data_IF_608744558958
#
_entry.id   IF_608744558958
#
_cell.length_a   1.000
_cell.length_b   1.000
_cell.length_c   1.000
_cell.angle_alpha   90.00
_cell.angle_beta   90.00
_cell.angle_gamma   90.00
#
_symmetry.space_group_name_H-M   'P 1'
#
loop_
_entity.id
_entity.type
_entity.pdbx_description
1 polymer ?
#
# COMPACT_ATOMS: atom_id res chain seq x y z
N UNK A 1 5.69 0.55 28.47
CA UNK A 1 6.90 -0.53 28.34
C UNK A 1 7.03 -1.57 26.93
N UNK A 2 8.11 -1.33 26.04
CA UNK A 2 8.53 -1.86 24.83
C UNK A 2 9.36 -3.46 24.87
N UNK A 3 7.99 -3.82 24.91
CA UNK A 3 8.43 -5.84 24.48
C UNK A 3 9.58 -5.69 23.32
N UNK A 4 10.80 -4.93 23.79
CA UNK A 4 11.64 -5.73 22.19
C UNK A 4 12.05 -7.05 22.48
N UNK A 5 11.52 -7.75 21.76
CA UNK A 5 11.81 -9.19 21.75
C UNK A 5 13.12 -9.25 21.35
N UNK A 6 14.11 -9.02 22.06
CA UNK A 6 15.19 -9.46 22.00
C UNK A 6 15.59 -10.86 22.30
N UNK A 7 16.04 -11.83 21.56
CA UNK A 7 16.03 -12.92 22.10
C UNK A 7 17.73 -13.02 22.69
N UNK A 8 17.18 -13.71 24.33
CA UNK A 8 18.77 -13.65 24.73
C UNK A 8 19.36 -14.47 24.40
N UNK A 9 20.80 -14.14 24.66
CA UNK A 9 22.01 -14.73 23.66
C UNK A 9 22.42 -15.96 24.63
N UNK A 10 21.82 -16.21 25.69
CA UNK A 10 22.17 -17.59 27.01
C UNK A 10 21.22 -18.22 27.02
N UNK A 11 19.74 -18.51 25.76
CA UNK A 11 19.13 -19.59 25.49
C UNK A 11 19.30 -20.20 24.35
N UNK A 12 20.30 -21.91 24.43
CA UNK A 12 20.43 -22.12 23.56
C UNK A 12 18.84 -22.96 22.99
N UNK A 13 18.54 -22.73 21.59
CA UNK A 13 17.80 -23.46 20.78
C UNK A 13 17.79 -23.88 19.22
N UNK A 14 16.97 -25.03 19.43
CA UNK A 14 17.03 -25.46 17.59
C UNK A 14 16.53 -24.31 16.94
N UNK A 15 16.77 -24.18 15.52
CA UNK A 15 16.39 -23.25 14.88
C UNK A 15 15.84 -24.34 13.52
N UNK A 16 14.11 -23.81 13.60
CA UNK A 16 14.17 -24.51 12.45
C UNK A 16 13.75 -23.49 11.05
N UNK A 17 14.25 -23.97 10.08
CA UNK A 17 14.05 -22.92 9.12
C UNK A 17 13.04 -23.22 8.37
N UNK A 18 11.96 -22.14 7.20
CA UNK A 18 11.32 -22.82 6.40
C UNK A 18 11.42 -21.77 5.39
N UNK A 19 11.23 -22.46 4.07
CA UNK A 19 11.57 -21.31 2.49
C UNK A 19 9.96 -21.77 2.19
N UNK A 20 9.34 -20.64 2.08
CA UNK A 20 7.47 -21.11 1.82
C UNK A 20 7.55 -21.12 0.36
N UNK A 21 6.92 -21.63 -0.72
CA UNK A 21 6.16 -21.54 -1.48
C UNK A 21 5.02 -21.65 -1.79
N UNK A 22 4.29 -21.91 -2.45
CA UNK A 22 2.77 -21.87 -2.85
C UNK A 22 2.07 -22.71 -2.61
N UNK A 23 2.78 -23.89 -3.42
CA UNK A 23 1.77 -25.39 -2.87
C UNK A 23 2.55 -26.00 -1.86
N UNK A 24 3.96 -25.71 -1.68
CA UNK A 24 4.83 -26.76 -0.64
C UNK A 24 5.84 -25.78 -0.31
N UNK A 25 6.30 -26.30 0.94
CA UNK A 25 7.63 -25.70 1.88
C UNK A 25 8.73 -26.51 2.10
N UNK A 26 9.82 -25.80 2.30
CA UNK A 26 11.00 -26.77 2.48
C UNK A 26 11.50 -26.22 3.92
N UNK A 27 11.43 -27.16 4.87
CA UNK A 27 12.09 -27.19 6.13
C UNK A 27 13.24 -27.56 6.38
N UNK A 28 14.12 -27.27 7.58
CA UNK A 28 15.52 -27.79 7.56
C UNK A 28 15.29 -27.17 9.10
N UNK A 29 16.19 -28.21 10.04
CA UNK A 29 16.10 -27.63 11.42
C UNK A 29 17.93 -28.05 11.69
N UNK A 30 17.90 -27.24 12.63
CA UNK A 30 19.49 -26.46 12.72
C UNK A 30 19.94 -26.66 14.26
N UNK A 31 21.02 -27.09 14.93
CA UNK A 31 21.62 -27.06 16.14
C UNK A 31 21.65 -26.04 16.71
N UNK A 32 21.97 -25.61 17.56
CA UNK A 32 23.09 -24.08 17.90
C UNK A 32 24.73 -24.14 17.54
N UNK A 33 24.94 -25.52 17.08
CA UNK A 33 26.42 -25.59 16.66
C UNK A 33 25.99 -25.82 15.14
N UNK A 34 25.11 -25.39 14.57
CA UNK A 34 25.04 -25.37 12.99
C UNK A 34 24.77 -26.71 12.49
N UNK A 35 24.90 -27.45 12.98
CA UNK A 35 24.58 -29.15 12.23
C UNK A 35 23.38 -29.15 11.89
N UNK A 36 22.87 -29.65 10.79
CA UNK A 36 21.80 -29.96 10.54
C UNK A 36 20.74 -31.69 10.96
N UNK A 37 19.39 -31.35 11.65
CA UNK A 37 19.13 -32.53 12.23
C UNK A 37 18.14 -33.11 10.97
N UNK A 38 19.08 -34.44 10.49
CA UNK A 38 18.06 -34.86 9.09
C UNK A 38 18.07 -34.17 7.45
N UNK A 39 17.37 -35.16 7.22
CA UNK A 39 17.60 -34.32 5.50
C UNK A 39 16.53 -33.24 5.55
N UNK A 40 16.47 -32.06 4.65
CA UNK A 40 14.84 -31.48 4.50
C UNK A 40 13.64 -32.24 4.58
N UNK A 41 13.12 -31.63 5.22
CA UNK A 41 11.45 -32.70 4.53
C UNK A 41 10.99 -31.35 3.98
N UNK A 42 9.96 -31.99 2.81
CA UNK A 42 8.95 -31.28 2.02
C UNK A 42 7.51 -31.31 2.79
N UNK A 43 7.40 -30.16 2.84
CA UNK A 43 5.78 -29.80 3.68
C UNK A 43 4.73 -29.28 2.76
N UNK A 44 3.56 -30.29 2.39
CA UNK A 44 2.78 -30.10 1.44
C UNK A 44 1.45 -29.42 1.78
N UNK A 45 1.32 -28.21 1.55
CA UNK A 45 0.27 -27.51 2.27
C UNK A 45 -1.15 -27.99 1.62
N UNK A 46 -1.29 -28.68 0.99
CA UNK A 46 -2.53 -29.66 0.71
C UNK A 46 -2.60 -31.15 1.52
N UNK A 47 -2.10 -31.40 2.58
CA UNK A 47 -1.72 -32.25 3.00
C UNK A 47 -1.88 -32.27 4.39
N UNK A 48 -2.79 -32.71 5.23
CA UNK A 48 -2.79 -32.45 6.92
C UNK A 48 -1.52 -33.65 7.41
N UNK A 49 -1.63 -34.69 6.71
CA UNK A 49 -0.36 -35.92 7.02
C UNK A 49 0.57 -34.94 6.71
N UNK A 50 1.11 -34.34 6.03
CA UNK A 50 2.08 -33.52 5.30
C UNK A 50 2.76 -32.54 6.99
N UNK A 51 1.59 -31.93 7.02
CA UNK A 51 1.73 -30.52 8.03
C UNK A 51 2.13 -31.68 8.93
N UNK A 52 1.16 -32.50 9.70
CA UNK A 52 1.32 -32.93 11.54
C UNK A 52 2.59 -33.79 11.38
N UNK A 53 3.20 -34.34 10.12
CA UNK A 53 4.52 -35.07 10.11
C UNK A 53 5.66 -33.60 10.37
N UNK A 54 5.35 -32.59 9.66
CA UNK A 54 6.52 -31.85 10.04
C UNK A 54 6.32 -31.53 11.05
N UNK A 55 5.37 -31.31 11.87
CA UNK A 55 5.14 -30.90 13.72
C UNK A 55 5.76 -31.89 14.14
N UNK A 56 5.77 -33.38 14.00
CA UNK A 56 6.35 -34.48 14.92
C UNK A 56 7.78 -34.57 14.50
N UNK A 57 8.06 -34.03 13.43
CA UNK A 57 9.38 -34.22 13.44
C UNK A 57 10.36 -33.09 14.12
N UNK A 58 9.52 -31.64 14.34
CA UNK A 58 10.12 -30.58 15.50
C UNK A 58 9.76 -30.93 16.20
N UNK A 59 9.65 -31.54 17.37
CA UNK A 59 9.13 -32.30 18.35
C UNK A 59 9.94 -33.21 18.54
N UNK A 60 10.03 -34.31 17.88
CA UNK A 60 11.07 -35.54 18.06
C UNK A 60 12.88 -34.79 18.16
N UNK A 61 13.02 -33.29 17.35
CA UNK A 61 13.86 -32.71 17.63
C UNK A 61 14.55 -32.79 19.04
N UNK A 62 13.10 -31.44 19.43
CA UNK A 62 13.43 -30.68 20.84
C UNK A 62 13.56 -32.14 21.93
N UNK A 63 12.60 -33.20 21.62
CA UNK A 63 12.77 -34.30 22.82
C UNK A 63 14.17 -35.08 22.84
N UNK A 64 15.00 -35.28 21.29
CA UNK A 64 16.33 -35.35 21.17
C UNK A 64 17.34 -34.71 21.91
N UNK A 65 16.92 -33.57 22.13
CA UNK A 65 17.83 -32.75 22.02
C UNK A 65 17.77 -32.12 23.42
N UNK A 66 16.81 -32.09 24.12
CA UNK A 66 16.12 -31.00 25.40
C UNK A 66 16.29 -30.31 24.97
N UNK A 67 16.12 -28.93 24.33
CA UNK A 67 15.60 -27.25 23.53
C UNK A 67 14.55 -27.59 22.93
N UNK A 68 14.14 -26.33 23.34
CA UNK A 68 13.23 -25.89 22.54
C UNK A 68 13.36 -25.56 21.22
N UNK A 69 12.18 -25.13 20.32
CA UNK A 69 12.29 -25.05 18.97
C UNK A 69 12.33 -23.58 18.87
N UNK A 70 13.01 -23.15 17.71
CA UNK A 70 12.17 -21.69 17.04
C UNK A 70 12.10 -21.59 15.59
N UNK A 71 11.07 -21.37 15.61
CA UNK A 71 10.45 -21.30 13.73
C UNK A 71 10.84 -20.41 13.04
N UNK A 72 11.61 -20.13 12.09
CA UNK A 72 11.67 -18.95 10.88
C UNK A 72 11.35 -19.16 9.75
N UNK A 73 10.40 -18.75 9.58
CA UNK A 73 9.44 -18.59 8.05
C UNK A 73 10.23 -17.27 7.37
N UNK A 74 10.72 -17.69 6.05
CA UNK A 74 10.42 -16.84 5.18
C UNK A 74 9.52 -16.12 4.44
N UNK A 75 9.58 -14.49 4.62
CA UNK A 75 8.02 -14.05 4.23
C UNK A 75 7.89 -13.62 2.00
N UNK A 76 7.23 -14.89 1.74
CA UNK A 76 7.18 -14.87 0.53
C UNK A 76 5.54 -14.88 0.22
N UNK A 77 5.40 -13.27 -0.19
CA UNK A 77 3.74 -13.33 -0.50
C UNK A 77 3.00 -13.01 0.76
N UNK A 78 1.88 -13.88 0.43
CA UNK A 78 0.84 -13.94 1.42
C UNK A 78 0.88 -16.39 2.05
N UNK A 79 1.46 -16.62 1.40
CA UNK A 79 2.14 -18.36 1.64
C UNK A 79 2.47 -18.45 2.32
N UNK A 80 3.02 -17.53 3.72
CA UNK A 80 3.52 -18.15 4.82
C UNK A 80 2.16 -17.85 5.93
N UNK A 81 1.54 -17.21 5.86
CA UNK A 81 0.23 -16.90 6.41
C UNK A 81 -0.54 -18.20 7.10
N UNK A 82 -0.53 -18.65 5.87
CA UNK A 82 -1.29 -20.37 6.61
C UNK A 82 -0.33 -21.28 7.73
N UNK A 83 0.63 -21.63 7.16
CA UNK A 83 1.99 -22.04 7.75
C UNK A 83 1.89 -22.04 9.32
N UNK A 84 2.47 -20.19 9.02
CA UNK A 84 2.42 -19.55 10.18
C UNK A 84 1.84 -19.95 11.61
N UNK A 85 0.03 -19.37 11.29
CA UNK A 85 -1.18 -19.56 11.96
C UNK A 85 -1.33 -21.31 12.61
N UNK A 86 -0.71 -21.74 11.71
CA UNK A 86 -0.76 -23.38 11.90
C UNK A 86 0.40 -23.74 12.79
N UNK A 87 1.41 -23.87 12.69
CA UNK A 87 2.46 -23.80 13.55
C UNK A 87 2.62 -23.03 15.00
N UNK A 88 1.92 -21.53 14.80
CA UNK A 88 1.87 -21.42 16.32
C UNK A 88 1.14 -21.97 16.90
N UNK A 89 -0.83 -22.58 16.21
CA UNK A 89 -1.76 -22.47 16.80
C UNK A 89 -1.08 -24.71 17.74
N UNK A 90 -0.20 -24.49 16.81
CA UNK A 90 0.19 -26.37 17.61
C UNK A 90 1.61 -25.74 18.61
N UNK A 91 1.57 -24.19 19.36
CA UNK A 91 2.66 -23.83 20.22
C UNK A 91 3.86 -23.77 19.75
N UNK A 92 4.32 -23.70 19.10
CA UNK A 92 5.56 -23.15 18.63
C UNK A 92 5.59 -21.68 18.57
N UNK A 93 7.41 -21.45 18.81
CA UNK A 93 7.65 -19.78 18.84
C UNK A 93 7.83 -19.68 17.30
N UNK A 94 6.51 -18.90 16.50
CA UNK A 94 7.04 -18.59 15.22
C UNK A 94 7.36 -17.27 14.85
N UNK A 95 8.46 -16.91 14.07
CA UNK A 95 9.05 -15.72 13.68
C UNK A 95 9.60 -15.34 12.17
N UNK A 96 8.69 -14.50 11.23
CA UNK A 96 8.90 -14.11 9.85
C UNK A 96 10.26 -13.60 9.79
N UNK A 97 10.88 -14.12 8.30
CA UNK A 97 12.36 -13.66 8.47
C UNK A 97 11.83 -12.76 6.89
N UNK A 98 12.62 -11.50 6.72
CA UNK A 98 12.65 -10.71 5.41
C UNK A 98 13.89 -11.44 4.50
N UNK A 99 13.02 -11.83 3.19
CA UNK A 99 13.83 -12.68 1.83
C UNK A 99 15.20 -11.34 2.03
N UNK A 100 14.97 -10.45 1.98
CA UNK A 100 16.20 -9.56 1.60
C UNK A 100 17.53 -9.96 2.88
N UNK A 101 17.20 -10.44 4.31
CA UNK A 101 17.75 -10.78 4.86
C UNK A 101 18.47 -12.27 4.73
N UNK A 102 17.99 -13.17 4.40
CA UNK A 102 18.54 -14.93 3.85
C UNK A 102 19.03 -14.49 2.62
N UNK A 103 18.58 -13.76 1.32
CA UNK A 103 19.48 -13.46 0.57
C UNK A 103 20.99 -12.55 0.97
N UNK A 104 21.18 -12.11 1.71
CA UNK A 104 22.33 -11.43 2.39
C UNK A 104 23.11 -12.01 2.90
N UNK A 105 22.62 -12.96 3.42
CA UNK A 105 23.79 -13.45 4.68
C UNK A 105 24.33 -14.89 3.98
N UNK A 106 24.18 -15.03 2.79
CA UNK A 106 24.70 -16.22 2.20
C UNK A 106 25.87 -16.28 1.47
N UNK A 107 26.65 -15.40 1.29
CA UNK A 107 27.62 -15.22 0.24
C UNK A 107 29.07 -15.61 0.41
N UNK A 108 28.99 -16.73 1.41
CA UNK A 108 30.16 -17.96 1.52
C UNK A 108 30.21 -18.83 0.74
N UNK A 109 29.50 -19.37 -0.04
CA UNK A 109 29.79 -20.10 -0.99
C UNK A 109 29.90 -19.62 -2.71
N UNK A 110 31.04 -19.27 -2.95
CA UNK A 110 31.61 -19.43 -4.42
C UNK A 110 30.54 -19.82 -6.02
N UNK A 111 29.60 -20.82 -5.05
CA UNK A 111 28.39 -21.54 -6.29
C UNK A 111 27.28 -20.68 -6.07
N UNK A 112 26.38 -19.99 -6.88
CA UNK A 112 25.07 -19.69 -6.99
C UNK A 112 24.15 -20.79 -7.03
N UNK A 113 24.25 -21.68 -6.29
CA UNK A 113 23.10 -22.72 -6.29
C UNK A 113 21.88 -22.27 -5.39
N UNK A 114 20.55 -22.14 -6.50
CA UNK A 114 19.20 -21.48 -5.80
C UNK A 114 18.43 -22.91 -6.04
N UNK A 115 18.20 -23.36 -4.95
CA UNK A 115 17.23 -25.07 -4.69
C UNK A 115 16.58 -25.01 -3.31
N UNK A 116 15.33 -25.21 -2.77
CA UNK A 116 14.45 -24.21 -1.72
C UNK A 116 14.87 -25.05 -0.47
N UNK A 117 15.53 -26.19 -0.96
CA UNK A 117 16.19 -26.89 0.22
C UNK A 117 17.61 -26.39 0.76
N UNK A 118 18.18 -25.68 -0.20
CA UNK A 118 19.26 -24.70 0.72
C UNK A 118 18.67 -23.96 0.99
N UNK A 119 17.38 -23.00 0.52
CA UNK A 119 17.14 -22.30 1.06
C UNK A 119 16.46 -22.11 2.36
N UNK A 120 15.72 -23.19 2.80
CA UNK A 120 15.45 -23.88 3.57
C UNK A 120 16.25 -23.83 4.79
N UNK A 121 17.36 -24.66 4.81
CA UNK A 121 18.57 -24.35 5.49
C UNK A 121 19.17 -23.04 5.66
N UNK A 122 19.16 -21.79 5.05
CA UNK A 122 19.82 -20.58 5.05
C UNK A 122 18.53 -20.03 6.32
N UNK A 123 17.47 -19.97 6.13
CA UNK A 123 16.60 -19.65 7.04
C UNK A 123 16.78 -20.27 8.34
N UNK A 124 17.23 -21.75 8.46
CA UNK A 124 17.36 -22.02 9.86
C UNK A 124 18.69 -21.71 10.12
N UNK A 125 19.73 -21.36 9.39
CA UNK A 125 21.25 -20.68 10.11
C UNK A 125 21.36 -19.26 10.33
N UNK A 126 20.12 -18.45 9.43
CA UNK A 126 19.97 -17.16 9.84
C UNK A 126 19.30 -17.08 11.00
N UNK A 127 17.97 -17.86 11.27
CA UNK A 127 17.47 -18.00 12.48
C UNK A 127 18.48 -17.84 13.82
N UNK A 128 19.59 -18.29 13.59
CA UNK A 128 20.87 -18.93 14.69
C UNK A 128 21.44 -17.50 15.26
N UNK A 129 21.35 -16.59 13.90
CA UNK A 129 22.50 -15.32 14.18
C UNK A 129 21.46 -14.53 15.45
N UNK A 130 22.25 -13.98 16.46
CA UNK A 130 21.87 -12.72 17.45
C UNK A 130 21.40 -12.03 17.37
N UNK A 131 21.59 -11.10 16.15
CA UNK A 131 21.39 -9.67 15.46
C UNK A 131 20.13 -9.84 14.84
N UNK A 132 19.06 -10.68 14.43
CA UNK A 132 18.32 -11.13 13.44
C UNK A 132 16.94 -10.37 13.94
N UNK A 133 16.74 -9.55 12.97
CA UNK A 133 15.77 -8.89 12.85
C UNK A 133 14.35 -9.54 11.99
N UNK A 134 13.42 -9.59 13.16
CA UNK A 134 11.84 -10.81 12.84
C UNK A 134 11.08 -9.55 12.78
N UNK A 135 10.09 -9.93 11.56
CA UNK A 135 9.08 -9.00 11.11
C UNK A 135 8.14 -9.83 11.94
N UNK A 136 7.30 -8.21 13.00
CA UNK A 136 6.02 -8.66 13.75
C UNK A 136 4.92 -9.03 12.47
N UNK A 137 4.23 -10.06 12.92
CA UNK A 137 2.86 -10.59 12.10
C UNK A 137 1.78 -9.31 12.51
N UNK A 138 1.22 -8.59 11.60
CA UNK A 138 0.04 -7.91 11.98
C UNK A 138 -0.88 -8.53 12.68
N UNK A 139 -1.44 -7.95 13.71
CA UNK A 139 -3.18 -8.24 13.75
C UNK A 139 -4.17 -8.63 12.46
N UNK A 140 -5.29 -9.85 12.61
CA UNK A 140 -5.88 -9.71 11.99
C UNK A 140 -6.64 -8.89 11.70
N UNK A 141 -6.98 -7.84 11.97
CA UNK A 141 -7.43 -6.53 12.18
C UNK A 141 -6.91 -5.31 10.70
N UNK A 142 -5.55 -5.89 11.15
CA UNK A 142 -4.30 -4.31 10.25
C UNK A 142 -4.31 -5.11 9.23
N UNK A 143 -4.11 -7.04 8.91
CA UNK A 143 -4.23 -7.69 7.97
C UNK A 143 -5.31 -7.45 6.25
N UNK A 144 -6.89 -7.23 7.39
CA UNK A 144 -7.85 -7.41 6.51
C UNK A 144 -7.64 -5.90 6.59
N UNK A 145 -7.44 -4.56 6.77
CA UNK A 145 -7.58 -3.29 6.34
C UNK A 145 -6.47 -2.87 5.90
N UNK A 146 -5.26 -3.89 5.77
CA UNK A 146 -4.13 -3.70 4.43
C UNK A 146 -4.69 -4.65 3.16
N UNK A 147 -5.48 -5.27 3.21
CA UNK A 147 -5.73 -5.99 2.33
C UNK A 147 -6.85 -5.93 1.19
N UNK A 148 -7.85 -5.05 1.72
CA UNK A 148 -9.52 -4.34 1.73
C UNK A 148 -8.52 -2.78 0.94
N UNK A 149 -7.22 -2.02 1.52
CA UNK A 149 -7.01 -1.28 0.88
C UNK A 149 -5.98 -1.11 -0.37
N UNK A 150 -5.05 -2.47 -0.80
CA UNK A 150 -4.79 -2.89 -1.63
C UNK A 150 -5.38 -2.90 -2.82
N UNK A 151 -6.63 -3.82 -2.59
CA UNK A 151 -7.62 -3.76 -3.45
C UNK A 151 -8.37 -2.74 -3.96
N UNK A 152 -8.46 -1.73 -3.05
CA UNK A 152 -9.10 -0.48 -3.15
C UNK A 152 -8.26 0.09 -4.68
N UNK A 153 -7.05 0.33 -4.08
CA UNK A 153 -6.05 0.75 -5.36
C UNK A 153 -5.62 0.54 -6.57
N UNK A 154 -6.23 -1.02 -6.59
CA UNK A 154 -5.83 -2.08 -7.41
C UNK A 154 -6.75 -1.66 -9.08
N UNK A 155 -8.16 -1.52 -8.00
CA UNK A 155 -9.57 -1.53 -8.74
C UNK A 155 -9.61 -0.18 -9.58
N UNK A 156 -8.64 1.38 -8.17
CA UNK A 156 -8.32 2.37 -9.39
C UNK A 156 -7.85 2.47 -10.19
N UNK A 157 -7.25 1.82 -10.49
CA UNK A 157 -5.72 1.85 -11.42
C UNK A 157 -6.53 1.32 -12.48
N UNK A 158 -7.09 -0.03 -11.88
CA UNK A 158 -8.05 -1.02 -13.29
C UNK A 158 -9.27 0.00 -13.85
N UNK A 159 -9.47 0.85 -12.94
CA UNK A 159 -10.99 1.92 -13.15
C UNK A 159 -10.23 2.94 -14.33
N UNK A 160 -8.94 3.80 -14.03
CA UNK A 160 -8.41 4.76 -14.90
C UNK A 160 -7.72 3.99 -16.17
N UNK A 161 -7.73 2.79 -16.13
CA UNK A 161 -6.59 2.06 -17.41
C UNK A 161 -8.35 1.73 -18.50
N UNK A 162 -9.59 1.31 -18.17
CA UNK A 162 -10.77 1.23 -18.53
C UNK A 162 -11.25 2.71 -19.31
N UNK A 163 -10.90 4.01 -18.49
CA UNK A 163 -11.13 4.91 -18.41
C UNK A 163 -10.46 6.25 -19.94
N UNK A 164 -8.70 5.53 -19.80
CA UNK A 164 -8.26 5.80 -21.04
C UNK A 164 -8.53 5.15 -21.76
N UNK A 165 -9.38 4.40 -22.21
CA UNK A 165 -9.83 3.49 -23.37
C UNK A 165 -10.46 4.03 -24.09
N UNK A 166 -11.76 4.11 -23.18
CA UNK A 166 -13.07 5.12 -23.36
C UNK A 166 -12.50 6.12 -24.23
N UNK A 167 -11.59 7.03 -23.64
CA UNK A 167 -11.15 8.41 -24.43
C UNK A 167 -10.21 8.47 -25.39
N UNK A 168 -10.07 7.25 -25.57
CA UNK A 168 -9.17 6.40 -26.92
C UNK A 168 -10.20 6.50 -28.20
N UNK A 169 -11.26 5.89 -27.26
CA UNK A 169 -12.58 5.45 -28.62
C UNK A 169 -13.24 6.48 -28.69
N UNK A 170 -13.67 7.24 -27.72
CA UNK A 170 -14.16 8.69 -27.90
C UNK A 170 -13.03 9.67 -29.13
N UNK A 171 -12.10 9.54 -29.04
CA UNK A 171 -11.27 10.24 -29.84
C UNK A 171 -11.21 10.19 -31.36
N UNK A 172 -11.51 8.91 -31.51
CA UNK A 172 -11.58 8.02 -33.04
C UNK A 172 -13.34 8.40 -33.53
N UNK A 173 -14.05 8.14 -32.37
CA UNK A 173 -15.65 7.87 -32.63
C UNK A 173 -16.13 9.03 -32.54
N UNK A 174 -16.03 9.93 -31.97
CA UNK A 174 -16.66 10.93 -31.38
C UNK A 174 -15.38 12.24 -30.83
N UNK A 175 -15.31 12.91 -31.16
CA UNK A 175 -14.02 13.49 -30.37
C UNK A 175 -14.11 14.93 -29.63
N UNK A 176 -15.44 15.50 -30.43
CA UNK A 176 -16.08 16.98 -29.77
C UNK A 176 -16.50 16.49 -28.88
N UNK A 177 -17.12 15.16 -28.14
CA UNK A 177 -17.83 15.05 -27.05
C UNK A 177 -17.12 14.75 -26.05
N UNK A 178 -15.88 15.00 -26.03
CA UNK A 178 -14.94 15.06 -24.52
C UNK A 178 -14.86 16.75 -24.27
N UNK A 179 -14.86 17.94 -24.66
CA UNK A 179 -14.70 18.97 -24.24
C UNK A 179 -16.89 19.01 -23.38
N UNK A 180 -17.25 18.53 -23.60
CA UNK A 180 -19.05 18.47 -23.65
C UNK A 180 -19.12 18.96 -21.92
N UNK A 181 -18.65 17.71 -20.92
CA UNK A 181 -19.16 17.69 -19.64
C UNK A 181 -17.09 18.01 -18.93
N UNK A 182 -16.93 17.93 -17.79
CA UNK A 182 -15.81 18.24 -17.22
C UNK A 182 -14.59 17.03 -16.79
N UNK A 183 -15.44 15.91 -17.03
CA UNK A 183 -15.21 14.76 -16.59
C UNK A 183 -16.03 13.55 -17.92
N UNK A 184 -15.51 12.86 -18.50
CA UNK A 184 -16.31 11.91 -19.77
C UNK A 184 -16.70 10.64 -18.43
N UNK A 185 -16.20 10.62 -17.21
CA UNK A 185 -17.08 9.67 -16.43
C UNK A 185 -17.67 10.15 -15.86
N UNK A 186 -18.84 10.92 -15.60
CA UNK A 186 -19.60 11.86 -14.17
C UNK A 186 -20.73 10.99 -15.23
N UNK A 187 -21.55 10.66 -14.23
CA UNK A 187 -22.53 9.90 -14.66
C UNK A 187 -23.50 10.18 -15.34
N UNK A 188 -23.77 11.45 -15.61
CA UNK A 188 -24.53 11.76 -16.72
C UNK A 188 -24.06 11.70 -18.04
N UNK A 189 -22.63 11.61 -18.14
CA UNK A 189 -22.36 11.33 -19.66
C UNK A 189 -21.98 9.71 -19.98
N UNK A 190 -21.90 9.06 -18.96
CA UNK A 190 -21.35 7.50 -18.83
C UNK A 190 -23.13 6.90 -19.30
N UNK A 191 -24.29 7.47 -18.54
CA UNK A 191 -25.69 7.26 -18.96
C UNK A 191 -26.09 7.65 -20.36
N UNK A 192 -25.64 8.98 -21.21
CA UNK A 192 -25.97 9.13 -22.27
C UNK A 192 -25.13 8.89 -23.55
N UNK A 193 -23.86 8.03 -22.85
CA UNK A 193 -23.01 7.89 -24.34
C UNK A 193 -23.48 5.60 -23.56
N UNK A 194 -23.87 5.12 -23.03
CA UNK A 194 -24.43 3.64 -22.97
C UNK A 194 -26.26 3.83 -23.50
N UNK A 195 -26.59 5.36 -23.50
CA UNK A 195 -28.14 5.29 -24.49
C UNK A 195 -27.82 5.25 -25.83
N UNK A 196 -27.40 6.65 -26.35
CA UNK A 196 -26.91 7.54 -27.62
C UNK A 196 -25.12 6.95 -28.00
N UNK A 197 -24.97 6.17 -27.86
CA UNK A 197 -23.19 5.05 -27.85
C UNK A 197 -22.57 6.00 -29.21
N UNK A 198 -23.29 6.84 -30.11
CA UNK A 198 -22.58 6.99 -31.49
C UNK A 198 -23.18 8.87 -31.82
N UNK A 199 -22.68 9.32 -32.30
CA UNK A 199 -22.93 10.40 -32.86
C UNK A 199 -24.13 10.59 -34.35
N UNK A 200 -24.76 9.69 -34.60
CA UNK A 200 -26.27 9.45 -35.29
C UNK A 200 -27.01 9.37 -34.38
N UNK A 201 -26.68 8.08 -33.64
CA UNK A 201 -27.75 8.07 -32.31
C UNK A 201 -28.23 9.42 -31.80
N UNK A 202 -27.32 10.09 -31.23
CA UNK A 202 -27.52 11.22 -30.60
C UNK A 202 -28.25 12.45 -31.24
N UNK A 203 -27.94 12.43 -32.78
CA UNK A 203 -29.26 13.30 -33.75
C UNK A 203 -30.63 12.92 -33.90
N UNK A 204 -30.48 11.19 -33.89
CA UNK A 204 -32.05 10.66 -33.85
C UNK A 204 -32.74 10.25 -32.89
N UNK A 205 -32.02 10.75 -31.68
CA UNK A 205 -32.96 11.47 -30.16
C UNK A 205 -33.59 12.02 -29.97
N UNK A 206 -34.84 11.87 -29.36
CA UNK A 206 -36.09 12.57 -28.71
C UNK A 206 -35.23 13.91 -27.90
N UNK A 207 -35.14 15.20 -28.24
CA UNK A 207 -34.96 16.57 -27.40
C UNK A 207 -35.19 16.04 -25.80
N UNK A 208 -36.16 15.60 -25.58
CA UNK A 208 -37.03 15.78 -24.62
C UNK A 208 -36.47 14.32 -23.63
N UNK A 209 -35.82 13.31 -23.96
CA UNK A 209 -35.17 12.46 -23.25
C UNK A 209 -33.53 12.89 -23.10
N UNK A 210 -33.03 13.22 -23.68
CA UNK A 210 -31.72 13.88 -23.70
C UNK A 210 -31.87 14.62 -22.60
N UNK A 211 -32.78 15.59 -22.64
CA UNK A 211 -32.97 16.63 -21.62
C UNK A 211 -33.47 15.78 -20.00
N UNK A 212 -33.91 15.03 -20.38
CA UNK A 212 -34.69 14.67 -18.74
C UNK A 212 -33.26 13.19 -18.24
N UNK A 213 -32.57 12.61 -18.79
CA UNK A 213 -31.47 11.92 -18.66
C UNK A 213 -30.55 13.16 -18.25
N UNK A 214 -30.19 14.00 -18.41
CA UNK A 214 -29.69 15.25 -17.95
C UNK A 214 -29.26 15.55 -16.38
N UNK A 215 -31.39 16.15 -16.40
CA UNK A 215 -31.81 16.13 -15.74
C UNK A 215 -31.86 15.54 -14.13
N UNK A 216 -32.39 14.01 -14.27
CA UNK A 216 -32.50 12.73 -13.84
C UNK A 216 -30.83 12.43 -13.32
N UNK A 217 -29.92 12.57 -14.08
CA UNK A 217 -28.13 12.20 -13.58
C UNK A 217 -27.63 13.22 -12.87
N UNK A 218 -27.99 15.10 -13.55
CA UNK A 218 -27.29 16.22 -12.50
C UNK A 218 -28.13 17.13 -11.38
N UNK A 219 -27.95 17.43 -10.79
CA UNK A 219 -28.35 18.02 -9.46
C UNK A 219 -28.30 19.92 -10.15
N UNK A 220 -28.70 19.64 -11.85
CA UNK A 220 -28.56 21.18 -12.26
C UNK A 220 -30.10 21.12 -12.85
N UNK A 221 -30.53 23.03 -13.28
CA UNK A 221 -31.87 23.21 -13.51
C UNK A 221 -31.67 23.00 -15.00
N UNK A 222 -32.96 23.45 -15.44
CA UNK A 222 -33.65 23.02 -16.97
C UNK A 222 -32.67 23.99 -18.00
N UNK A 223 -32.22 24.69 -17.50
CA UNK A 223 -31.00 25.89 -18.06
C UNK A 223 -29.81 25.34 -18.72
N UNK A 224 -29.44 24.92 -17.41
CA UNK A 224 -28.20 24.04 -17.63
C UNK A 224 -28.28 22.47 -18.82
N UNK A 225 -29.44 21.78 -18.79
CA UNK A 225 -29.59 20.63 -19.38
C UNK A 225 -30.03 21.29 -21.13
N UNK A 226 -30.41 21.93 -20.82
CA UNK A 226 -30.60 22.94 -22.87
C UNK A 226 -29.39 23.21 -23.07
N UNK A 227 -28.46 23.78 -22.80
CA UNK A 227 -27.71 24.18 -22.63
C UNK A 227 -26.22 22.79 -23.46
N UNK A 228 -26.34 22.30 -22.63
CA UNK A 228 -25.69 20.38 -22.76
C UNK A 228 -26.40 19.94 -24.00
N UNK A 229 -27.36 19.91 -24.12
CA UNK A 229 -27.56 19.54 -25.29
C UNK A 229 -28.08 19.96 -26.42
N UNK A 230 -27.70 21.36 -26.29
CA UNK A 230 -27.33 21.97 -27.64
C UNK A 230 -25.76 21.55 -28.22
N UNK A 231 -25.09 21.63 -27.10
CA UNK A 231 -23.53 21.30 -27.12
C UNK A 231 -23.70 19.88 -27.68
N UNK A 232 -23.92 18.78 -27.04
CA UNK A 232 -24.31 17.28 -27.43
C UNK A 232 -24.42 17.13 -29.00
N UNK A 233 -25.45 18.08 -29.40
CA UNK A 233 -26.07 18.03 -30.97
C UNK A 233 -25.38 18.70 -31.86
N UNK A 234 -24.42 20.08 -31.59
CA UNK A 234 -23.47 20.78 -32.06
C UNK A 234 -22.29 19.57 -32.20
N UNK A 235 -21.80 18.54 -31.29
CA UNK A 235 -20.64 17.97 -31.24
C UNK A 235 -21.12 16.78 -32.50
N UNK A 236 -22.49 16.42 -31.83
CA UNK A 236 -22.62 15.00 -33.18
C UNK A 236 -22.64 14.99 -34.28
N UNK A 237 -23.11 16.65 -34.76
CA UNK A 237 -23.13 17.13 -36.02
C UNK A 237 -21.77 17.15 -36.58
N UNK A 238 -21.03 17.87 -35.73
CA UNK A 238 -19.55 18.41 -36.46
C UNK A 238 -18.57 16.69 -36.44
N UNK A 239 -19.22 15.89 -35.61
CA UNK A 239 -18.48 14.57 -35.39
C UNK A 239 -19.28 13.59 -36.69
N UNK A 240 -19.72 14.17 -37.64
CA UNK A 240 -20.36 13.20 -38.82
C UNK A 240 -19.52 13.96 -40.08
N UNK A 241 -18.35 15.21 -39.51
CA UNK A 241 -17.69 15.85 -40.69
C UNK A 241 -16.50 15.12 -40.31
N UNK A 242 -16.10 15.09 -39.43
CA UNK A 242 -14.66 14.37 -38.25
C UNK A 242 -15.06 13.38 -37.28
N UNK A 243 -14.72 12.49 -37.58
CA UNK A 243 -15.24 11.20 -36.89
C UNK A 243 -15.40 10.26 -37.68
N UNK A 244 -14.61 8.98 -37.13
CA UNK A 244 -14.35 7.28 -37.47
C UNK A 244 -15.06 6.50 -36.61
N UNK A 245 -16.34 6.26 -37.05
CA UNK A 245 -17.25 5.32 -35.96
C UNK A 245 -17.38 3.72 -36.60
N UNK A 246 -17.43 2.82 -36.81
CA UNK A 246 -17.96 1.27 -36.62
C UNK A 246 -18.28 0.42 -35.95
N UNK A 247 -19.12 -0.22 -36.22
CA UNK A 247 -19.41 -1.41 -34.95
C UNK A 247 -18.65 -1.57 -34.16
N UNK A 248 -17.72 -1.95 -34.05
CA UNK A 248 -16.91 -1.94 -32.77
C UNK A 248 -15.84 -1.28 -32.06
N UNK A 249 -16.51 -0.20 -32.23
CA UNK A 249 -16.33 1.41 -31.52
C UNK A 249 -17.34 1.15 -30.68
N UNK A 250 -18.80 1.07 -31.40
CA UNK A 250 -19.81 1.11 -30.68
C UNK A 250 -19.98 -0.17 -28.94
N UNK A 251 -19.50 -1.59 -29.37
CA UNK A 251 -19.33 -2.41 -28.84
C UNK A 251 -18.45 -2.35 -27.75
N UNK A 252 -17.36 -1.56 -28.43
CA UNK A 252 -15.97 -1.37 -27.37
C UNK A 252 -16.34 0.05 -26.15
N UNK A 253 -17.05 1.15 -26.26
CA UNK A 253 -17.49 2.01 -26.02
C UNK A 253 -18.74 1.55 -25.09
N UNK A 254 -19.73 0.93 -25.29
CA UNK A 254 -20.20 0.54 -24.08
C UNK A 254 -19.81 -0.82 -23.10
N UNK A 255 -19.01 -1.27 -23.48
CA UNK A 255 -18.19 -2.53 -22.65
C UNK A 255 -17.21 -1.80 -21.78
N UNK A 256 -16.67 -0.83 -22.02
CA UNK A 256 -15.57 -0.05 -21.27
C UNK A 256 -16.47 0.89 -20.12
N UNK A 257 -17.59 1.26 -20.56
CA UNK A 257 -18.48 1.95 -19.36
C UNK A 257 -18.98 0.82 -18.27
N UNK A 258 -19.60 -0.52 -19.32
CA UNK A 258 -19.83 -0.92 -17.95
C UNK A 258 -18.88 -1.66 -17.09
N UNK A 259 -17.65 -1.87 -17.80
CA UNK A 259 -16.51 -2.01 -16.42
C UNK A 259 -16.53 -1.02 -15.99
N UNK A 260 -16.21 0.49 -16.09
CA UNK A 260 -15.95 1.88 -15.33
C UNK A 260 -17.02 1.59 -14.21
N UNK A 261 -18.21 1.46 -14.17
CA UNK A 261 -19.59 1.46 -13.80
C UNK A 261 -18.96 0.23 -12.70
N UNK A 262 -18.97 -0.81 -12.89
CA UNK A 262 -18.57 -2.40 -12.27
C UNK A 262 -17.33 -1.77 -11.17
N UNK A 263 -16.26 -0.98 -11.52
CA UNK A 263 -15.43 -0.68 -10.96
C UNK A 263 -16.03 0.17 -9.73
N UNK A 264 -16.51 1.42 -10.25
CA UNK A 264 -17.37 2.23 -9.26
C UNK A 264 -17.92 1.64 -8.18
N UNK A 265 -18.71 0.86 -8.87
CA UNK A 265 -19.82 -0.19 -7.67
C UNK A 265 -18.67 -1.03 -6.52
N UNK A 266 -17.60 -1.85 -7.38
CA UNK A 266 -17.00 -2.58 -5.96
C UNK A 266 -16.02 -1.59 -4.96
N UNK A 267 -15.30 0.05 -5.69
CA UNK A 267 -15.04 0.59 -5.27
C UNK A 267 -15.34 1.48 -3.16
N UNK A 268 -16.85 1.85 -3.98
CA UNK A 268 -17.51 1.62 -3.35
C UNK A 268 -17.99 0.47 -1.70
N UNK A 269 -17.83 -0.30 -2.12
CA UNK A 269 -18.07 -1.62 -1.73
C UNK A 269 -17.33 -1.95 -0.33
N UNK A 270 -15.79 -1.73 -0.95
CA UNK A 270 -14.57 -1.70 -0.15
C UNK A 270 -14.94 -0.69 0.77
N UNK A 271 -14.83 0.48 0.53
CA UNK A 271 -14.74 1.85 1.29
C UNK A 271 -16.04 1.34 2.67
N UNK A 272 -17.34 1.16 1.73
CA UNK A 272 -17.74 0.25 3.17
C UNK A 272 -17.67 -0.68 3.81
N UNK A 273 -17.11 -1.67 3.28
CA UNK A 273 -16.33 -2.52 4.16
C UNK A 273 -15.13 -2.09 4.85
N UNK A 274 -14.31 -1.17 4.95
CA UNK A 274 -13.46 -0.48 5.47
C UNK A 274 -13.82 0.28 6.59
N UNK A 275 -15.22 1.07 6.60
CA UNK A 275 -15.84 1.63 7.43
C UNK A 275 -16.41 0.86 8.89
N UNK A 276 -17.35 -0.18 7.92
CA UNK A 276 -18.33 -1.40 9.09
C UNK A 276 -16.59 -1.90 9.73
N UNK A 277 -15.65 -2.49 9.14
CA UNK A 277 -14.66 -2.76 9.74
C UNK A 277 -13.74 -2.45 10.93
N UNK A 278 -13.67 -0.71 10.56
CA UNK A 278 -12.98 -0.19 11.56
C UNK A 278 -13.92 0.76 12.64
N UNK A 279 -15.28 0.47 12.69
CA UNK A 279 -16.56 0.80 13.42
C UNK A 279 -16.75 -0.33 14.58
N UNK A 280 -16.38 -1.65 13.87
CA UNK A 280 -16.77 -2.93 14.56
C UNK A 280 -15.57 -2.88 15.89
N UNK A 281 -14.45 -2.03 15.78
CA UNK A 281 -13.46 -2.62 16.71
C UNK A 281 -12.85 -0.93 16.88
N UNK A 282 -13.51 -0.17 17.16
CA UNK A 282 -13.51 1.27 17.99
C UNK A 282 -12.36 1.22 18.59
N UNK A 283 -12.82 0.10 19.87
CA UNK A 283 -11.69 -0.01 21.29
C UNK A 283 -10.40 -0.05 21.25
N UNK A 284 -10.31 -0.80 19.60
CA UNK A 284 -8.61 -1.83 19.09
C UNK A 284 -7.58 -0.24 18.89
N UNK A 285 -6.48 -0.31 20.01
CA UNK A 285 -5.54 0.69 19.77
C UNK A 285 -5.32 1.13 18.03
N UNK A 286 -5.21 -0.20 17.25
CA UNK A 286 -5.15 -0.09 16.00
C UNK A 286 -5.78 1.16 15.40
N UNK A 287 -7.37 1.23 15.71
CA UNK A 287 -8.18 2.17 15.58
C UNK A 287 -7.90 3.31 15.74
N UNK A 288 -7.65 3.13 17.18
CA UNK A 288 -7.08 4.92 17.74
C UNK A 288 -6.22 5.35 16.82
N UNK A 289 -5.17 4.87 16.87
CA UNK A 289 -3.97 4.77 15.67
C UNK A 289 -4.58 5.34 14.14
N UNK A 290 -5.44 4.72 13.20
CA UNK A 290 -6.27 5.53 12.88
C UNK A 290 -6.81 7.03 12.42
N UNK A 291 -7.45 7.32 13.42
CA UNK A 291 -7.92 7.84 13.76
C UNK A 291 -6.99 9.48 14.57
N UNK A 292 -5.73 9.00 14.76
CA UNK A 292 -4.57 9.97 15.21
C UNK A 292 -4.45 10.18 14.01
N UNK A 293 -3.96 9.50 12.72
CA UNK A 293 -3.95 10.06 11.75
C UNK A 293 -4.71 10.64 10.98
N UNK A 294 -6.18 10.64 11.21
CA UNK A 294 -6.65 11.57 10.55
C UNK A 294 -6.84 12.72 10.93
N UNK A 295 -5.97 13.20 12.07
CA UNK A 295 -6.02 14.82 12.62
C UNK A 295 -4.98 15.17 11.99
N UNK A 296 -4.22 14.40 10.92
CA UNK A 296 -2.92 15.72 10.02
C UNK A 296 -3.77 16.12 8.75
N UNK A 297 -3.68 17.32 8.66
CA UNK A 297 -4.07 18.15 8.14
C UNK A 297 -4.36 17.62 6.31
N UNK A 298 -5.38 17.04 5.82
CA UNK A 298 -5.05 16.43 4.28
C UNK A 298 -5.22 14.73 4.67
N UNK A 299 -5.39 14.25 5.56
CA UNK A 299 -4.94 12.63 5.85
C UNK A 299 -6.98 13.23 5.45
N UNK A 300 -7.68 11.60 5.22
CA UNK A 300 -8.82 11.53 5.07
C UNK A 300 -9.03 10.08 5.53
N UNK A 301 -10.03 9.45 5.85
CA UNK A 301 -9.95 8.34 6.27
C UNK A 301 -9.22 6.79 5.72
N UNK A 302 -9.58 6.81 4.32
CA UNK A 302 -8.45 6.15 3.28
C UNK A 302 -7.03 5.85 3.76
N UNK A 303 -6.95 7.37 3.57
CA UNK A 303 -5.14 6.90 3.89
C UNK A 303 -4.67 6.96 4.68
N UNK A 304 -5.39 7.18 6.28
CA UNK A 304 -5.29 6.91 7.26
C UNK A 304 -5.15 5.05 7.52
N UNK A 305 -6.58 4.94 7.23
CA UNK A 305 -6.07 3.30 7.14
C UNK A 305 -5.42 3.01 6.42
N UNK A 306 -4.96 2.99 5.46
CA UNK A 306 -4.10 2.40 4.24
C UNK A 306 -2.77 2.64 5.06
N UNK A 307 -2.51 3.86 5.83
CA UNK A 307 -0.98 3.86 6.28
C UNK A 307 -0.93 2.91 7.29
N UNK A 308 -1.79 2.55 8.43
CA UNK A 308 -1.68 1.89 9.43
C UNK A 308 -1.54 0.20 8.72
N UNK A 309 -2.87 0.21 8.03
CA UNK A 309 -2.73 -1.43 6.97
C UNK A 309 -1.84 -1.23 6.88
N UNK A 310 -0.41 -0.87 5.97
CA UNK A 310 0.64 -0.68 5.23
C UNK A 310 1.84 -1.23 6.63
N UNK A 311 1.62 -0.27 7.87
CA UNK A 311 2.59 -0.60 9.08
C UNK A 311 2.31 -1.50 10.25
N UNK A 312 1.00 -2.13 9.81
CA UNK A 312 0.40 -3.43 10.61
C UNK A 312 0.71 -2.77 12.22
N UNK A 313 1.98 -3.32 12.71
CA UNK A 313 2.16 -3.03 13.94
C UNK A 313 3.21 -1.53 14.50
N UNK A 314 2.93 -0.37 14.51
CA UNK A 314 3.57 0.44 15.01
C UNK A 314 4.56 0.35 16.16
N UNK A 315 4.71 -0.49 16.95
CA UNK A 315 5.59 -0.86 17.85
C UNK A 315 6.67 -1.44 17.55
N UNK A 316 7.08 -1.81 16.36
CA UNK A 316 7.99 -2.79 15.38
C UNK A 316 8.83 -1.50 14.88
N UNK A 317 8.72 0.32 15.13
CA UNK A 317 9.55 1.28 14.83
C UNK A 317 9.89 2.11 16.02
N UNK A 318 11.11 2.07 16.41
CA UNK A 318 11.64 3.17 17.62
C UNK A 318 12.26 4.09 16.98
N UNK A 319 12.61 4.46 15.62
CA UNK A 319 12.79 5.26 15.20
C UNK A 319 11.99 6.12 13.61
N UNK A 320 11.53 7.45 13.61
CA UNK A 320 11.11 7.73 12.45
C UNK A 320 12.09 7.64 10.98
N UNK A 321 13.55 7.38 10.80
CA UNK A 321 14.17 6.89 9.72
C UNK A 321 13.67 5.21 9.49
N UNK A 322 13.36 4.64 10.49
CA UNK A 322 13.04 3.19 10.31
C UNK A 322 11.91 2.93 9.78
N UNK A 323 10.64 3.91 9.65
CA UNK A 323 9.26 3.78 9.36
C UNK A 323 9.67 4.55 7.63
N UNK A 324 10.57 5.39 7.42
CA UNK A 324 10.52 6.09 6.12
C UNK A 324 11.42 5.25 5.27
N UNK A 325 12.57 4.27 5.55
CA UNK A 325 13.49 3.12 5.46
C UNK A 325 11.84 2.17 4.94
N UNK A 326 10.94 1.40 5.64
CA UNK A 326 10.24 0.95 5.68
C UNK A 326 8.95 1.26 4.51
N UNK A 327 8.71 2.19 3.99
CA UNK A 327 7.95 2.55 2.94
C UNK A 327 8.67 2.82 1.54
N UNK A 328 10.32 2.57 1.85
CA UNK A 328 10.92 2.04 0.63
C UNK A 328 10.99 3.81 0.05
N UNK A 329 11.30 4.72 0.75
CA UNK A 329 11.38 6.66 0.61
C UNK A 329 12.64 6.85 0.52
N UNK A 330 13.74 6.11 1.51
CA UNK A 330 15.05 6.61 1.38
C UNK A 330 15.32 6.48 0.44
N UNK A 331 16.81 7.44 -0.09
CA UNK A 331 17.52 7.30 -1.63
C UNK A 331 18.36 5.49 -1.43
N UNK A 332 18.57 5.73 -2.41
CA UNK A 332 19.31 4.40 -2.51
C UNK A 332 20.60 4.64 -2.50
N UNK A 333 21.26 3.83 -1.83
CA UNK A 333 22.95 4.33 -1.80
C UNK A 333 23.67 3.42 -2.86
N UNK A 334 24.10 4.22 -3.89
CA UNK A 334 25.28 3.59 -4.94
C UNK A 334 26.67 3.95 -4.25
N UNK A 335 27.42 3.57 -3.66
CA UNK A 335 28.53 4.12 -2.89
C UNK A 335 29.65 2.75 -3.35
N UNK A 336 30.95 2.37 -4.31
CA UNK A 336 31.75 1.42 -4.24
C UNK A 336 33.09 2.22 -4.20
N UNK A 337 33.87 1.97 -2.91
CA UNK A 337 34.83 2.83 -3.27
C UNK A 337 35.19 4.49 -3.09
N UNK A 338 35.77 4.84 -4.20
CA UNK A 338 35.97 6.58 -4.35
C UNK A 338 34.65 6.99 -5.41
N UNK A 339 33.56 5.99 -5.45
CA UNK A 339 32.63 6.67 -6.42
C UNK A 339 31.19 6.57 -5.67
N UNK A 340 31.25 7.96 -5.54
CA UNK A 340 29.73 8.54 -5.09
C UNK A 340 28.66 8.68 -5.94
N UNK A 341 28.09 8.40 -6.25
CA UNK A 341 26.30 8.04 -7.40
C UNK A 341 25.62 9.68 -7.01
N UNK A 342 26.26 10.60 -7.80
CA UNK A 342 25.46 11.76 -8.44
C UNK A 342 23.84 11.58 -8.12
N UNK A 343 23.39 10.96 -8.37
CA UNK A 343 21.46 10.45 -8.90
C UNK A 343 21.57 9.66 -8.28
N UNK A 344 20.81 9.78 -6.70
CA UNK A 344 20.66 9.05 -6.23
C UNK A 344 18.72 8.90 -6.20
N UNK A 345 18.57 8.02 -6.65
CA UNK A 345 17.10 7.53 -6.71
C UNK A 345 16.33 6.87 -5.67
N UNK A 346 15.37 6.97 -5.21
CA UNK A 346 14.25 6.77 -3.69
C UNK A 346 14.58 4.57 -3.92
N UNK A 347 14.88 3.86 -2.71
CA UNK A 347 15.16 2.55 -3.30
C UNK A 347 14.07 1.52 -3.60
N UNK A 348 12.45 2.62 -3.27
CA UNK A 348 11.53 1.63 -3.80
C UNK A 348 11.06 0.22 -3.08
N UNK A 349 11.88 0.08 -1.79
CA UNK A 349 12.28 -1.48 -1.29
C UNK A 349 10.99 -1.60 -0.71
N UNK A 350 10.04 -1.06 -0.29
CA UNK A 350 8.95 -0.96 0.69
C UNK A 350 7.78 -0.87 0.13
N UNK A 351 6.50 -0.53 0.64
CA UNK A 351 5.02 -0.85 0.00
C UNK A 351 5.18 0.59 -1.26
N UNK A 352 4.44 0.04 -2.33
CA UNK A 352 4.03 0.76 -3.25
C UNK A 352 2.81 1.71 -2.91
N UNK A 353 1.91 1.01 -2.09
CA UNK A 353 0.92 1.72 -1.55
C UNK A 353 0.46 2.99 -0.35
N UNK A 354 1.96 2.24 0.34
CA UNK A 354 2.30 3.23 1.64
C UNK A 354 3.15 4.64 0.93
N UNK A 355 3.78 4.46 0.28
CA UNK A 355 4.42 5.36 -0.77
C UNK A 355 3.21 6.21 -1.75
N UNK A 356 2.77 5.87 -2.50
CA UNK A 356 0.96 6.43 -3.29
C UNK A 356 0.58 7.53 -2.24
N UNK A 357 0.00 7.05 -0.88
CA UNK A 357 -0.64 7.69 0.50
C UNK A 357 0.47 8.55 0.54
N UNK A 358 1.59 8.22 0.80
CA UNK A 358 2.59 9.65 1.17
C UNK A 358 2.74 10.89 0.44
N UNK A 359 2.85 10.52 -0.62
CA UNK A 359 2.91 11.30 -2.59
C UNK A 359 1.07 12.42 -1.93
N UNK A 360 0.39 11.72 -1.80
CA UNK A 360 -1.05 12.24 -1.80
C UNK A 360 -1.04 13.13 -0.17
N UNK A 361 -0.23 12.48 0.55
CA UNK A 361 -0.55 13.29 1.66
C UNK A 361 0.31 14.75 1.69
N UNK A 362 1.60 14.54 1.05
CA UNK A 362 2.65 15.36 0.84
C UNK A 362 2.14 16.53 -0.46
N UNK A 363 1.02 16.46 -1.44
CA UNK A 363 0.35 17.22 -2.46
C UNK A 363 -0.75 18.06 -0.69
N UNK A 364 -1.57 17.33 -0.87
CA UNK A 364 -2.62 18.24 0.38
C UNK A 364 -1.64 19.19 1.19
N UNK A 365 -0.25 18.71 1.65
CA UNK A 365 0.06 19.59 2.60
C UNK A 365 0.44 20.94 2.31
N UNK A 366 1.19 21.00 0.65
CA UNK A 366 1.31 22.06 0.48
C UNK A 366 0.93 22.81 -1.05
N UNK A 367 -0.72 21.91 -0.68
CA UNK A 367 -2.21 22.77 -1.74
C UNK A 367 -2.18 23.92 -0.48
N UNK A 368 -3.46 24.51 -1.79
CA UNK A 368 -4.03 25.65 -1.14
C UNK A 368 -5.39 25.39 -1.39
N UNK A 369 -6.38 26.22 -0.39
CA UNK A 369 -7.72 25.80 -0.06
C UNK A 369 -8.36 26.84 -1.25
N UNK A 370 -9.32 26.75 -1.68
CA UNK A 370 -10.17 27.69 -2.59
C UNK A 370 -10.15 28.95 -1.92
N UNK A 371 -9.69 29.23 -0.38
CA UNK A 371 -9.49 30.97 -0.03
C UNK A 371 -8.72 31.10 -0.01
N UNK A 372 -7.27 30.11 -0.61
CA UNK A 372 -6.04 30.62 -0.87
C UNK A 372 -4.88 30.98 0.38
N UNK A 373 -5.66 29.88 1.26
CA UNK A 373 -5.19 29.56 2.67
C UNK A 373 -4.15 28.27 1.98
N UNK A 374 -2.93 28.18 2.52
CA UNK A 374 -2.32 26.86 2.34
C UNK A 374 -2.27 25.96 3.62
N UNK A 375 -2.96 24.92 3.09
CA UNK A 375 -3.47 23.55 4.11
C UNK A 375 -2.53 23.54 5.17
N UNK A 376 -1.43 23.27 5.19
CA UNK A 376 -0.26 23.12 5.79
C UNK A 376 0.97 24.67 5.40
N UNK A 377 0.78 25.47 6.07
CA UNK A 377 1.77 26.90 6.11
C UNK A 377 3.19 26.53 6.41
N UNK A 378 3.38 25.88 7.17
CA UNK A 378 4.50 25.50 7.42
C UNK A 378 5.42 24.68 6.28
N UNK A 379 4.96 23.44 5.73
CA UNK A 379 5.43 22.47 4.76
C UNK A 379 5.31 23.00 3.62
N UNK A 380 4.04 24.08 3.63
CA UNK A 380 4.12 24.86 1.79
C UNK A 380 5.45 26.06 1.75
N UNK A 381 5.85 26.68 2.90
CA UNK A 381 6.99 27.44 3.01
C UNK A 381 8.17 26.94 2.56
N UNK A 382 8.36 25.48 3.79
CA UNK A 382 9.74 24.81 3.50
C UNK A 382 10.13 24.49 1.98
N UNK A 383 8.59 23.93 1.23
CA UNK A 383 8.28 23.49 -0.44
C UNK A 383 9.23 24.45 -0.75
N UNK A 384 8.37 25.63 -0.94
CA UNK A 384 9.29 27.11 -1.50
C UNK A 384 10.23 27.22 -1.95
N UNK A 385 10.78 27.22 -0.11
CA UNK A 385 12.23 27.35 -0.59
C UNK A 385 12.80 26.17 -0.77
N UNK A 386 12.74 25.32 -1.15
CA UNK A 386 13.75 24.15 -1.83
C UNK A 386 13.74 24.25 -2.92
N UNK A 387 12.32 24.61 -3.26
CA UNK A 387 12.50 25.09 -5.37
C UNK A 387 13.22 25.93 -5.39
N UNK A 388 14.06 26.95 -4.94
CA UNK A 388 14.34 28.07 -5.37
C UNK A 388 16.38 27.35 -5.72
N UNK A 389 16.40 26.02 -5.07
CA UNK A 389 17.79 25.45 -5.27
C UNK A 389 18.07 24.11 -5.52
N UNK A 390 16.53 23.41 -5.72
CA UNK A 390 16.38 22.21 -6.40
C UNK A 390 15.32 22.05 -7.03
N UNK A 391 15.20 20.72 -7.93
CA UNK A 391 13.93 20.90 -8.83
C UNK A 391 12.88 20.18 -7.81
N UNK A 392 11.81 20.50 -7.95
CA UNK A 392 10.21 20.17 -7.92
C UNK A 392 10.23 18.81 -6.96
N UNK A 393 10.58 17.74 -7.76
CA UNK A 393 10.31 16.31 -7.56
C UNK A 393 11.42 16.28 -6.58
N UNK A 394 12.32 16.67 -6.33
CA UNK A 394 13.49 16.78 -5.25
C UNK A 394 12.81 17.24 -3.89
N UNK A 395 12.12 18.30 -3.85
CA UNK A 395 12.06 19.64 -3.04
C UNK A 395 10.45 18.42 -2.45
N UNK A 396 9.55 17.71 -3.35
CA UNK A 396 8.71 16.51 -2.77
C UNK A 396 9.05 15.77 -2.54
N UNK A 397 10.43 15.07 -2.45
CA UNK A 397 10.84 14.29 -1.65
C UNK A 397 11.18 14.76 0.10
N UNK A 398 11.97 15.88 0.10
CA UNK A 398 12.01 16.49 1.13
C UNK A 398 10.60 16.44 2.26
N UNK A 399 9.50 16.76 1.31
CA UNK A 399 8.17 17.35 2.24
C UNK A 399 7.67 15.97 2.48
N UNK A 400 8.17 14.62 1.47
CA UNK A 400 7.40 13.20 2.08
C UNK A 400 7.87 13.16 3.50
N UNK A 401 9.97 13.27 3.14
CA UNK A 401 9.76 13.13 4.66
C UNK A 401 10.14 13.70 5.95
N UNK A 402 9.24 14.84 6.02
CA UNK A 402 8.90 15.35 6.66
C UNK A 402 7.45 14.98 7.23
N UNK A 403 6.71 14.75 6.25
CA UNK A 403 5.11 13.96 6.31
C UNK A 403 5.23 12.81 7.37
N UNK A 404 6.31 11.82 6.87
CA UNK A 404 6.27 10.63 7.64
C UNK A 404 6.78 10.83 8.69
N UNK A 405 7.53 11.77 9.04
CA UNK A 405 8.15 12.39 10.45
C UNK A 405 7.38 12.52 11.61
N UNK A 406 6.25 13.13 10.85
CA UNK A 406 4.93 14.02 11.61
C UNK A 406 4.06 13.04 11.89
N UNK A 407 3.92 11.88 10.73
CA UNK A 407 2.82 10.86 11.32
C UNK A 407 3.76 9.99 12.22
N UNK A 408 4.88 9.50 12.05
CA UNK A 408 5.27 9.10 13.17
C UNK A 408 5.55 9.27 15.00
N UNK A 409 5.77 10.77 14.76
CA UNK A 409 5.47 11.64 15.94
C UNK A 409 4.00 11.22 16.28
N UNK A 410 2.94 11.79 15.27
CA UNK A 410 1.76 11.59 15.61
C UNK A 410 1.48 10.08 16.89
N UNK A 411 1.79 9.25 16.02
CA UNK A 411 1.70 7.50 16.72
C UNK A 411 2.17 7.42 18.09
N UNK A 412 3.81 7.91 17.76
CA UNK A 412 4.77 7.74 19.00
C UNK A 412 4.19 8.32 20.39
N UNK A 413 3.38 9.53 20.07
CA UNK A 413 3.52 10.60 21.27
C UNK A 413 1.80 10.36 21.77
N UNK A 414 0.83 9.87 20.83
CA UNK A 414 -0.42 9.07 20.96
C UNK A 414 -1.31 10.73 21.19
N UNK A 415 -1.17 11.79 20.81
CA UNK A 415 -1.56 12.79 20.22
C UNK A 415 -1.64 13.46 18.98
N UNK A 416 -2.97 13.87 18.84
CA UNK A 416 -3.45 14.55 17.54
C UNK A 416 -2.87 16.15 16.97
N UNK A 417 -2.25 15.87 15.79
CA UNK A 417 -1.66 16.20 15.09
C UNK A 417 -1.96 17.86 15.33
N UNK A 418 -0.52 18.70 15.48
CA UNK A 418 -0.79 20.65 15.22
C UNK A 418 -0.09 20.90 14.86
N UNK A 419 -0.44 21.81 13.96
CA UNK A 419 0.44 22.66 13.46
C UNK A 419 1.03 23.64 14.16
N UNK A 420 2.75 23.56 14.20
CA UNK A 420 3.45 24.20 14.98
C UNK A 420 4.74 24.96 14.41
N UNK A 421 4.75 26.12 14.80
CA UNK A 421 5.60 27.13 14.07
C UNK A 421 7.33 26.54 14.03
N UNK A 422 8.25 26.00 13.25
CA UNK A 422 9.71 25.68 13.84
C UNK A 422 10.06 26.19 15.13
N UNK A 423 10.37 27.38 15.08
CA UNK A 423 10.67 27.86 16.20
C UNK A 423 10.07 27.71 17.48
N UNK A 424 8.82 27.33 18.02
CA UNK A 424 7.85 27.47 18.66
C UNK A 424 8.28 26.12 19.05
N UNK A 425 8.53 25.21 18.06
CA UNK A 425 9.09 23.39 18.58
C UNK A 425 9.85 23.16 18.97
N UNK A 426 11.06 24.25 18.11
CA UNK A 426 12.60 24.05 19.06
C UNK A 426 12.37 24.97 20.67
N UNK A 427 11.33 25.60 21.06
CA UNK A 427 11.26 26.14 22.40
C UNK A 427 10.92 24.99 23.17
N UNK A 428 9.80 24.28 22.66
CA UNK A 428 8.96 23.30 23.00
C UNK A 428 10.11 22.31 23.51
N UNK A 429 10.63 22.01 22.41
CA UNK A 429 12.08 20.62 22.62
C UNK A 429 12.87 20.90 23.68
N UNK A 430 13.29 22.20 23.56
CA UNK A 430 14.52 22.48 24.74
C UNK A 430 13.74 22.17 26.25
N UNK A 431 12.59 23.05 26.21
CA UNK A 431 11.87 23.08 27.48
C UNK A 431 11.96 21.77 27.85
N UNK A 432 11.07 20.52 27.26
CA UNK A 432 11.19 19.39 27.34
C UNK A 432 12.45 18.37 27.36
N UNK A 433 13.31 18.94 27.32
CA UNK A 433 14.76 18.58 27.57
C UNK A 433 15.57 19.24 28.91
N UNK A 434 14.86 20.34 29.33
CA UNK A 434 15.70 20.45 30.66
C UNK A 434 14.68 20.08 31.26
N UNK A 435 13.55 19.43 31.36
CA UNK A 435 12.59 18.93 32.04
C UNK A 435 13.43 17.32 32.65
N UNK A 436 13.57 16.54 31.67
CA UNK A 436 14.52 15.55 31.69
C UNK A 436 15.77 15.15 32.32
N UNK A 437 16.32 16.77 32.29
CA UNK A 437 17.71 16.74 32.87
C UNK A 437 17.41 17.25 34.13
N UNK A 438 16.39 17.58 34.75
CA UNK A 438 16.30 17.79 36.08
C UNK A 438 15.90 17.06 37.08
#
# INVERSE_FOLDING_TARGET
MSNKVFFNLDDLFISVGIDVGADFSWMSIALPNQQFVGKPYKILHNSIDSLTTAVSKIKEAEESYSLESRIFLESTGIYHYPLFCYLRDKGFNCSVINPIITKNSTNINIRKVHNDRFDSKKAALVGLKPDLKVSLMPSDLALNCRNLCREYYDLMDNRSAYVNKLQGELRMAFPQYLGIFSKVTINTSLTLLETYTSPSAFLKADKQEIIDIIKSTARFGLTYAQNKYNAIIQAATDANQFGYIIDSNIKRIRLYISFIRKYDEEINNILESLHELVDANEDADFVKQIHLIETFRGAGFLSAVSIMGEIGDFSAFSKPKQLFAYFGLDPAVKQSGKFEGTKVQMSKRGSAIARRVIHTLTLQSISISRNGEAKNPVLREYYLKKCDSKPKRVAMGAISHKVCNMIFAILRDNKPFKIIAPQEHIKQYNAAKCDIAA
#
